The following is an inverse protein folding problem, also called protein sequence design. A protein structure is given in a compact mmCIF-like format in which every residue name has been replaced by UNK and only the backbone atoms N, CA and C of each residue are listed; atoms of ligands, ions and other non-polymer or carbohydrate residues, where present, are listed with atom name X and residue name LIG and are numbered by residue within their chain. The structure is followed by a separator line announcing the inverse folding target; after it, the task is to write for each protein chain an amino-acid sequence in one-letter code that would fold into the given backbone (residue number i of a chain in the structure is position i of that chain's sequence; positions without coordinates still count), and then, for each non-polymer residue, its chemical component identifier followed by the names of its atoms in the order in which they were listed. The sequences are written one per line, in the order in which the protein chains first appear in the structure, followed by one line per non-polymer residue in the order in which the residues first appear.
data_IF_274771251940
#
_entry.id   IF_274771251940
#
_cell.length_a   1.000
_cell.length_b   1.000
_cell.length_c   1.000
_cell.angle_alpha   90.00
_cell.angle_beta   90.00
_cell.angle_gamma   90.00
#
_symmetry.space_group_name_H-M   'P 1'
#
loop_
_entity.id
_entity.type
_entity.pdbx_description
1 polymer ?
#
# COMPACT_ATOMS: atom_id res chain seq x y z
N UNK A 1 -0.27 5.95 3.37
CA UNK A 1 -1.24 5.87 4.40
C UNK A 1 -1.76 6.88 3.92
N UNK A 2 -2.86 7.19 4.29
CA UNK A 2 -3.97 8.54 4.32
C UNK A 2 -5.08 8.44 5.20
N UNK A 3 -5.39 9.91 5.22
CA UNK A 3 -6.31 10.23 6.51
C UNK A 3 -7.94 9.43 6.38
N UNK A 4 -8.94 9.53 7.20
CA UNK A 4 -10.07 9.62 7.00
C UNK A 4 -10.73 10.57 5.65
N UNK A 5 -9.79 11.51 5.20
CA UNK A 5 -10.52 12.77 4.12
C UNK A 5 -9.89 11.84 3.13
N UNK A 6 -9.00 10.94 2.77
CA UNK A 6 -7.81 10.82 1.63
C UNK A 6 -6.98 11.66 1.55
N UNK A 7 -6.31 12.42 2.45
CA UNK A 7 -5.09 13.06 2.60
C UNK A 7 -3.96 11.98 3.03
N UNK A 8 -2.69 12.85 2.09
CA UNK A 8 -1.44 11.96 2.16
C UNK A 8 -0.91 12.37 3.59
N UNK A 9 -0.82 11.18 4.40
CA UNK A 9 -0.01 11.33 5.49
C UNK A 9 1.71 10.66 5.98
N UNK A 10 1.55 9.74 4.62
CA UNK A 10 3.14 9.54 4.57
C UNK A 10 3.08 8.29 3.67
N UNK A 11 4.47 8.09 2.93
CA UNK A 11 4.70 7.14 1.63
C UNK A 11 6.04 6.72 1.97
N UNK A 12 6.11 5.47 1.23
CA UNK A 12 7.54 4.64 1.39
C UNK A 12 7.55 3.53 0.44
N UNK A 13 8.61 4.04 -0.41
CA UNK A 13 9.33 2.85 -1.56
C UNK A 13 10.15 1.98 -0.79
N UNK A 14 9.60 1.10 -0.87
CA UNK A 14 10.84 -0.33 -0.51
C UNK A 14 11.21 -0.76 -1.58
N UNK A 15 12.51 -1.32 -1.63
CA UNK A 15 13.00 -2.71 -2.69
C UNK A 15 12.32 -3.74 -2.66
N UNK A 16 11.56 -4.81 -3.75
CA UNK A 16 10.35 -5.81 -3.75
C UNK A 16 10.72 -6.95 -2.89
N UNK A 17 12.07 -7.17 -2.37
CA UNK A 17 12.22 -7.94 -1.37
C UNK A 17 11.73 -7.96 0.14
N UNK A 18 11.18 -6.20 0.12
CA UNK A 18 10.95 -6.26 1.53
C UNK A 18 9.63 -6.39 2.02
N UNK A 19 9.44 -6.62 3.20
CA UNK A 19 7.84 -7.51 3.28
C UNK A 19 6.99 -6.24 4.10
N UNK A 20 6.10 -6.08 3.57
CA UNK A 20 4.74 -5.25 4.04
C UNK A 20 5.29 -4.62 5.30
N UNK A 21 5.37 -5.66 6.20
CA UNK A 21 5.38 -5.94 7.79
C UNK A 21 6.17 -5.10 7.83
N UNK A 22 7.68 -5.24 7.46
CA UNK A 22 8.83 -4.44 7.50
C UNK A 22 8.80 -3.24 6.77
N UNK A 23 8.44 -2.80 5.77
CA UNK A 23 8.21 -1.38 5.54
C UNK A 23 6.83 -0.40 6.46
N UNK A 24 6.07 -1.19 7.18
CA UNK A 24 4.88 -0.77 7.30
C UNK A 24 5.90 -0.10 9.13
N UNK A 25 6.17 -0.82 9.52
CA UNK A 25 6.70 -0.51 10.97
C UNK A 25 7.64 0.78 10.65
N UNK A 26 8.65 0.85 9.94
CA UNK A 26 9.17 2.21 9.40
C UNK A 26 8.21 2.77 9.33
N UNK A 27 7.21 2.91 8.68
CA UNK A 27 6.17 4.10 8.04
C UNK A 27 5.41 4.25 9.15
N UNK A 28 4.80 4.04 9.88
CA UNK A 28 3.97 4.19 11.03
C UNK A 28 4.81 4.96 12.38
N UNK A 29 5.95 4.65 11.98
CA UNK A 29 6.84 5.28 13.10
C UNK A 29 7.26 6.80 12.62
N UNK A 30 7.11 6.68 11.68
CA UNK A 30 7.64 8.40 11.41
C UNK A 30 6.17 9.15 10.92
N UNK A 31 4.97 8.58 10.25
CA UNK A 31 3.77 8.94 10.58
C UNK A 31 2.69 9.48 12.03
N UNK A 32 3.14 8.41 12.95
CA UNK A 32 3.20 8.77 14.44
C UNK A 32 3.67 9.53 15.14
N UNK A 33 5.07 9.47 14.59
CA UNK A 33 5.92 11.23 15.25
C UNK A 33 5.45 12.30 14.53
N UNK A 34 4.91 11.95 12.96
CA UNK A 34 4.54 13.63 13.14
C UNK A 34 3.33 14.35 12.90
N UNK A 35 2.49 13.05 13.62
CA UNK A 35 0.93 13.27 13.36
C UNK A 35 0.62 12.50 14.90
N UNK A 36 1.44 13.61 16.12
CA UNK A 36 0.69 13.02 17.75
C UNK A 36 -0.96 13.43 18.30
N UNK A 37 -1.93 13.34 16.98
CA UNK A 37 -2.86 12.90 17.37
C UNK A 37 -3.54 11.78 16.61
N UNK A 38 -2.46 10.93 15.56
CA UNK A 38 -3.22 9.45 15.13
C UNK A 38 -2.95 8.75 16.77
N UNK A 39 -3.86 7.80 16.87
CA UNK A 39 -4.11 6.97 17.63
C UNK A 39 -4.83 5.58 16.84
N UNK A 40 -5.42 5.44 15.57
CA UNK A 40 -6.09 4.12 15.11
C UNK A 40 -5.49 4.41 13.86
N UNK A 41 -4.74 3.13 13.10
CA UNK A 41 -4.52 3.00 11.83
C UNK A 41 -5.76 1.42 11.38
N UNK A 42 -6.01 1.67 10.43
CA UNK A 42 -6.75 0.42 9.53
C UNK A 42 -5.89 -0.19 8.82
N UNK A 43 -6.19 -1.78 9.18
CA UNK A 43 -5.13 -2.31 7.92
C UNK A 43 -5.97 -3.17 7.71
N UNK A 44 -5.36 -4.14 5.99
CA UNK A 44 -5.92 -5.07 5.93
C UNK A 44 -5.58 -6.40 6.47
N UNK A 45 -5.90 -7.70 6.21
CA UNK A 45 -5.22 -8.89 6.95
C UNK A 45 -4.15 -9.02 6.39
N UNK A 46 -3.00 -8.83 5.82
CA UNK A 46 -1.66 -9.11 5.40
C UNK A 46 -0.84 -8.48 6.69
N UNK A 47 -1.46 -7.28 7.45
CA UNK A 47 -0.82 -6.28 8.29
C UNK A 47 -0.98 -7.11 9.74
N UNK A 48 -1.53 -8.43 10.14
CA UNK A 48 -1.98 -9.08 10.99
C UNK A 48 -0.61 -9.60 11.90
N UNK A 49 -0.62 -10.11 13.23
CA UNK A 49 0.94 -10.35 13.93
C UNK A 49 1.08 -9.52 14.62
N UNK A 50 2.67 -9.86 15.01
CA UNK A 50 3.50 -9.12 15.48
C UNK A 50 3.77 -7.43 15.31
N UNK A 51 3.37 -6.95 14.08
CA UNK A 51 3.04 -5.64 14.30
C UNK A 51 2.02 -5.01 14.58
N UNK A 52 0.72 -5.71 14.86
CA UNK A 52 -0.47 -4.74 15.77
C UNK A 52 0.32 -4.90 17.28
N UNK A 53 1.18 -6.04 17.89
CA UNK A 53 1.12 -5.76 19.00
C UNK A 53 2.66 -4.56 19.18
N UNK A 54 3.68 -4.62 18.30
CA UNK A 54 4.38 -3.46 17.77
C UNK A 54 4.00 -1.90 18.19
N UNK A 55 2.84 -1.87 17.41
CA UNK A 55 2.27 -0.85 17.20
C UNK A 55 1.48 -0.35 18.44
N UNK A 56 1.33 -0.88 19.38
CA UNK A 56 0.63 -0.52 20.49
C UNK A 56 1.61 -0.44 21.75
N UNK A 57 2.46 -1.68 21.20
CA UNK A 57 3.73 -1.20 22.57
C UNK A 57 4.77 -0.05 22.06
N UNK A 58 5.02 0.08 21.04
CA UNK A 58 6.18 1.28 20.48
C UNK A 58 5.56 2.22 20.27
N UNK A 59 4.35 2.83 19.67
CA UNK A 59 3.72 3.92 19.38
C UNK A 59 2.51 4.48 19.51
N UNK A 60 2.26 3.55 20.64
CA UNK A 60 0.82 3.92 21.63
C UNK A 60 -0.68 4.19 19.78
N UNK A 61 -0.34 3.29 19.34
CA UNK A 61 -1.38 3.27 17.79
C UNK A 61 -2.03 1.52 18.17
N UNK A 62 -3.52 1.80 17.87
CA UNK A 62 -4.06 0.98 17.63
C UNK A 62 -4.07 0.39 15.87
N UNK A 63 -3.58 -0.76 15.64
CA UNK A 63 -3.86 -1.28 13.99
C UNK A 63 -5.11 -1.99 13.99
N UNK A 64 -5.92 -1.74 13.04
CA UNK A 64 -7.22 -2.08 13.16
C UNK A 64 -7.58 -2.90 12.04
N UNK A 65 -7.20 -4.85 12.04
CA UNK A 65 -6.93 -5.77 11.16
C UNK A 65 -8.81 -5.97 10.65
N UNK A 66 -8.46 -5.89 9.15
CA UNK A 66 -10.11 -6.07 8.63
C UNK A 66 -9.95 -8.56 8.90
N UNK A 67 -10.43 -8.74 9.43
CA UNK A 67 -10.12 -10.00 9.49
C UNK A 67 -11.50 -10.29 9.52
N UNK A 68 -11.72 -10.65 8.22
CA UNK A 68 -13.33 -11.06 7.25
C UNK A 68 -12.68 -12.08 6.39
N UNK A 69 -14.03 -13.26 6.83
CA UNK A 69 -14.16 -14.68 5.79
C UNK A 69 -14.60 -14.30 4.49
N UNK A 70 -14.28 -14.38 3.32
CA UNK A 70 -15.02 -14.63 2.62
C UNK A 70 -14.65 -13.01 1.46
N UNK A 71 -15.57 -12.46 0.39
CA UNK A 71 -15.65 -11.02 -0.19
C UNK A 71 -16.86 -10.36 0.73
N UNK A 72 -16.00 -9.67 1.79
CA UNK A 72 -16.71 -8.42 2.51
C UNK A 72 -16.34 -7.12 1.59
N UNK A 73 -17.11 -6.14 1.37
CA UNK A 73 -17.15 -4.43 1.12
C UNK A 73 -16.22 -4.09 2.32
N UNK A 74 -15.13 -3.60 2.30
CA UNK A 74 -14.40 -2.94 3.40
C UNK A 74 -14.88 -1.47 3.75
N UNK A 75 -15.60 -1.09 4.47
CA UNK A 75 -15.99 0.36 4.45
C UNK A 75 -15.36 1.43 4.19
N UNK A 76 -14.30 1.21 4.74
CA UNK A 76 -12.89 2.13 4.62
C UNK A 76 -12.52 1.98 2.62
N UNK A 77 -12.00 1.19 2.31
CA UNK A 77 -11.33 0.92 1.47
C UNK A 77 -11.12 1.64 0.29
N UNK A 78 -12.36 1.78 0.33
CA UNK A 78 -12.19 3.37 -0.88
C UNK A 78 -12.26 4.62 -0.73
N UNK A 79 -11.41 5.17 0.94
CA UNK A 79 -10.66 6.31 0.81
C UNK A 79 -9.36 6.18 0.04
N UNK A 80 -8.65 5.48 -0.05
CA UNK A 80 -7.60 4.91 -1.05
C UNK A 80 -7.10 4.71 -2.05
N UNK A 81 -8.81 3.91 -2.26
CA UNK A 81 -8.64 3.60 -3.88
C UNK A 81 -9.05 5.18 -4.48
N UNK A 82 -9.91 6.15 -3.74
CA UNK A 82 -10.41 7.36 -4.07
C UNK A 82 -9.15 8.06 -4.42
N UNK A 83 -8.07 8.52 -3.21
CA UNK A 83 -6.59 9.29 -3.45
C UNK A 83 -5.93 8.78 -4.60
N UNK A 84 -6.17 7.39 -4.80
CA UNK A 84 -5.47 7.18 -6.25
C UNK A 84 -6.09 7.22 -7.54
N UNK A 85 -7.08 7.45 -7.38
CA UNK A 85 -7.98 8.23 -8.72
C UNK A 85 -8.00 9.55 -8.61
N UNK A 86 -8.15 10.14 -7.84
CA UNK A 86 -7.23 11.63 -7.70
C UNK A 86 -5.99 11.63 -8.64
N UNK A 87 -4.81 10.98 -8.03
CA UNK A 87 -3.75 11.20 -8.51
C UNK A 87 -3.84 10.77 -9.75
N UNK A 88 -4.18 9.64 -10.42
CA UNK A 88 -4.46 9.05 -12.16
C UNK A 88 -5.42 10.15 -12.95
N UNK A 89 -6.03 10.36 -12.61
CA UNK A 89 -6.99 11.67 -13.09
C UNK A 89 -6.28 12.94 -13.38
N UNK A 90 -5.13 13.55 -12.19
CA UNK A 90 -4.23 14.61 -12.30
C UNK A 90 -3.12 14.24 -13.44
N UNK A 91 -2.94 12.92 -13.53
CA UNK A 91 -1.50 12.66 -14.52
C UNK A 91 -0.46 12.21 -13.62
N UNK A 92 -0.43 12.16 -12.40
CA UNK A 92 0.27 12.52 -11.93
C UNK A 92 0.82 11.07 -11.05
N UNK A 93 0.42 10.04 -11.87
CA UNK A 93 1.20 8.66 -11.61
C UNK A 93 1.51 8.15 -13.01
N UNK A 94 2.53 7.57 -13.35
CA UNK A 94 2.67 6.72 -14.74
C UNK A 94 1.86 5.42 -14.80
N UNK A 95 1.22 5.14 -15.95
CA UNK A 95 0.14 4.81 -16.10
C UNK A 95 0.40 2.96 -15.45
N UNK A 96 1.72 2.75 -16.87
CA UNK A 96 1.74 1.37 -17.12
C UNK A 96 2.96 1.07 -17.86
N UNK A 97 4.12 0.48 -17.31
CA UNK A 97 5.04 0.32 -18.40
C UNK A 97 5.15 -1.66 -18.93
N UNK A 98 3.98 -1.91 -18.71
CA UNK A 98 3.70 -3.28 -18.47
C UNK A 98 4.21 -3.69 -20.72
N UNK A 99 4.36 -3.09 -21.75
CA UNK A 99 4.75 -3.10 -22.72
C UNK A 99 6.60 -3.78 -23.20
N UNK A 100 6.17 -4.46 -23.67
CA UNK A 100 7.46 -5.45 -24.01
C UNK A 100 7.36 -4.87 -25.70
N UNK A 101 8.62 -3.91 -26.02
CA UNK A 101 8.53 -3.32 -27.70
C UNK A 101 8.70 -4.95 -28.62
N UNK A 102 9.43 -6.15 -27.62
CA UNK A 102 9.75 -6.76 -28.22
C UNK A 102 9.29 -8.54 -28.61
N UNK A 103 8.28 -8.45 -29.29
CA UNK A 103 8.12 -9.77 -30.06
C UNK A 103 7.30 -8.99 -31.68
N UNK A 104 8.35 -9.48 -32.47
CA UNK A 104 8.12 -8.94 -34.02
C UNK A 104 9.67 -9.54 -34.89
N UNK A 105 10.39 -10.51 -34.63
CA UNK A 105 11.66 -11.13 -35.63
C UNK A 105 11.82 -12.13 -34.91
N UNK A 106 12.16 -13.65 -35.31
CA UNK A 106 12.07 -14.33 -36.95
C UNK A 106 12.35 -15.71 -36.79
N UNK A 107 11.23 -16.10 -36.67
CA UNK A 107 11.29 -17.82 -36.94
C UNK A 107 11.15 -17.89 -38.79
N UNK A 108 11.74 -17.27 -39.40
CA UNK A 108 11.93 -18.04 -41.04
C UNK A 108 13.35 -18.21 -41.23
N UNK A 109 14.13 -19.53 -40.27
CA UNK A 109 14.93 -20.05 -40.91
C UNK A 109 14.56 -21.48 -39.99
N UNK A 110 13.82 -21.73 -41.39
CA UNK A 110 14.06 -22.87 -42.00
C UNK A 110 14.34 -23.21 -44.08
N UNK A 111 15.37 -22.73 -43.46
CA UNK A 111 16.23 -23.21 -45.29
C UNK A 111 16.52 -24.56 -45.37
N UNK A 112 16.21 -25.69 -45.88
CA UNK A 112 16.77 -27.06 -46.58
C UNK A 112 15.98 -27.88 -46.38
#
# INVERSE_FOLDING_TARGET
MVDTLGLLLGVMVTAADTGDRTAARVLLKEVGDAHHRLALVWADGGYTGSLVEHCLAAFALVLAIDDMRGFVVLPKRWIVERFFAHLMRTRRLARDFERRTTKRRSDDLRGL
#
